data_IF_845567926950
#
_entry.id   IF_845567926950
#
_cell.length_a   1.000
_cell.length_b   1.000
_cell.length_c   1.000
_cell.angle_alpha   90.00
_cell.angle_beta   90.00
_cell.angle_gamma   90.00
#
_symmetry.space_group_name_H-M   'P 1'
#
loop_
_entity.id
_entity.type
_entity.pdbx_description
1 polymer ?
#
# COMPACT_ATOMS: atom_id res chain seq x y z
N UNK A 1 -25.36 -3.94 5.11
CA UNK A 1 -23.91 -4.06 4.95
C UNK A 1 -23.38 -4.15 4.15
N UNK A 2 -21.85 -4.71 3.96
CA UNK A 2 -21.40 -4.87 2.50
C UNK A 2 -19.80 -5.75 3.22
N UNK A 3 -19.33 -5.93 2.68
CA UNK A 3 -17.72 -6.95 3.24
C UNK A 3 -17.27 -5.68 3.58
N UNK A 4 -16.92 -4.50 3.45
CA UNK A 4 -16.04 -3.48 3.82
C UNK A 4 -16.77 -3.03 5.55
N UNK A 5 -17.89 -2.91 5.50
CA UNK A 5 -18.60 -3.21 6.88
C UNK A 5 -18.46 -3.99 8.18
N UNK A 6 -17.99 -5.28 7.25
CA UNK A 6 -17.81 -6.98 8.28
C UNK A 6 -16.51 -6.33 8.33
N UNK A 7 -15.59 -5.95 7.46
CA UNK A 7 -14.12 -5.68 8.20
C UNK A 7 -14.12 -4.36 9.26
N UNK A 8 -14.52 -3.42 8.74
CA UNK A 8 -14.65 -2.43 9.73
C UNK A 8 -15.01 -3.05 11.30
N UNK A 9 -16.10 -3.34 11.61
CA UNK A 9 -16.83 -4.48 12.74
C UNK A 9 -15.60 -5.50 13.59
N UNK A 10 -14.79 -6.02 12.50
CA UNK A 10 -14.13 -7.19 13.18
C UNK A 10 -13.14 -6.32 13.55
N UNK A 11 -12.49 -4.84 12.69
CA UNK A 11 -11.28 -3.86 13.42
C UNK A 11 -11.65 -3.02 14.72
N UNK A 12 -13.23 -3.12 14.61
CA UNK A 12 -13.32 -2.70 16.04
C UNK A 12 -13.64 -3.64 17.30
N UNK A 13 -13.89 -4.80 16.88
CA UNK A 13 -14.13 -5.97 17.74
C UNK A 13 -12.38 -6.18 18.29
N UNK A 14 -11.59 -6.15 17.24
CA UNK A 14 -10.16 -6.37 17.76
C UNK A 14 -9.81 -5.01 18.79
N UNK A 15 -10.16 -3.65 18.77
CA UNK A 15 -9.60 -3.01 19.04
C UNK A 15 -9.91 -2.74 20.82
N UNK A 16 -12.02 -3.78 20.56
CA UNK A 16 -12.06 -3.39 22.07
C UNK A 16 -11.39 -4.81 22.79
N UNK A 17 -10.74 -6.02 22.13
CA UNK A 17 -10.28 -7.01 23.10
C UNK A 17 -9.20 -6.65 23.45
N UNK A 18 -8.23 -6.18 22.35
CA UNK A 18 -7.03 -5.28 23.20
C UNK A 18 -6.59 -4.38 23.64
N UNK A 19 -7.93 -3.84 24.10
CA UNK A 19 -8.10 -2.78 25.20
C UNK A 19 -8.56 -3.05 26.07
N UNK A 20 -9.14 -4.10 26.14
CA UNK A 20 -10.04 -5.01 27.16
C UNK A 20 -9.56 -5.01 28.67
N UNK A 21 -9.73 -4.71 29.77
CA UNK A 21 -8.97 -5.10 31.23
C UNK A 21 -9.49 -6.49 31.48
N UNK A 22 -8.68 -6.74 32.42
CA UNK A 22 -9.12 -8.53 32.61
C UNK A 22 -9.68 -9.64 32.01
N UNK A 23 -9.68 -9.21 30.70
CA UNK A 23 -10.08 -10.11 29.49
C UNK A 23 -11.81 -10.21 29.94
N UNK A 24 -12.23 -8.76 30.38
CA UNK A 24 -13.48 -8.48 30.28
C UNK A 24 -14.19 -7.67 29.61
N UNK A 25 -15.21 -7.89 27.92
CA UNK A 25 -15.12 -6.96 27.22
C UNK A 25 -16.84 -6.75 27.81
N UNK A 26 -17.31 -4.87 27.55
CA UNK A 26 -18.50 -4.25 28.02
C UNK A 26 -19.44 -5.16 27.16
N UNK A 27 -20.43 -4.65 27.71
CA UNK A 27 -22.29 -5.41 26.68
C UNK A 27 -22.44 -3.61 26.58
N UNK A 28 -21.63 -3.66 25.15
CA UNK A 28 -22.56 -2.13 24.43
C UNK A 28 -22.62 -2.84 22.83
N UNK A 29 -23.33 -1.67 22.57
CA UNK A 29 -23.93 -1.67 20.82
C UNK A 29 -22.74 -0.61 20.39
N UNK A 30 -22.43 -1.21 19.02
CA UNK A 30 -21.68 0.22 18.46
C UNK A 30 -22.13 0.24 17.15
N UNK A 31 -22.59 1.89 17.08
CA UNK A 31 -23.06 2.12 15.10
C UNK A 31 -21.98 3.23 14.80
N UNK A 32 -21.39 2.67 13.86
CA UNK A 32 -20.24 3.13 13.58
C UNK A 32 -20.39 3.02 11.72
N UNK A 33 -19.88 4.82 11.60
CA UNK A 33 -20.10 4.96 9.78
C UNK A 33 -19.03 5.60 9.67
N UNK A 34 -17.96 5.71 8.28
CA UNK A 34 -17.10 6.46 8.30
C UNK A 34 -17.68 8.23 7.85
N UNK A 35 -16.49 9.15 8.32
CA UNK A 35 -16.99 10.35 8.21
C UNK A 35 -16.75 11.32 6.96
N UNK A 36 -16.03 10.12 6.44
CA UNK A 36 -15.39 10.36 4.74
C UNK A 36 -15.09 9.50 3.87
N UNK A 37 -15.43 8.94 2.78
CA UNK A 37 -15.49 7.66 2.09
C UNK A 37 -14.02 7.42 1.59
N UNK A 38 -13.05 8.96 1.45
CA UNK A 38 -11.54 8.35 0.99
C UNK A 38 -10.88 8.44 2.56
N UNK A 39 -9.87 7.52 2.49
CA UNK A 39 -9.47 7.22 4.15
C UNK A 39 -8.35 6.34 3.62
N UNK A 40 -7.57 7.48 3.06
CA UNK A 40 -6.01 6.77 2.12
C UNK A 40 -4.55 7.11 2.98
N UNK A 41 -3.61 6.40 3.02
CA UNK A 41 -2.40 6.77 2.85
C UNK A 41 -1.44 6.65 1.41
N UNK A 42 -0.44 7.24 1.48
CA UNK A 42 0.42 7.34 0.09
C UNK A 42 2.18 6.80 0.55
N UNK A 43 2.92 6.07 0.22
CA UNK A 43 3.72 5.50 0.32
C UNK A 43 4.61 6.19 -1.02
N UNK A 44 5.92 6.37 -0.54
CA UNK A 44 6.73 6.85 -1.49
C UNK A 44 7.75 5.84 -1.71
N UNK A 45 6.96 5.06 -3.16
CA UNK A 45 7.82 3.67 -3.42
C UNK A 45 8.95 4.04 -3.93
N UNK A 46 9.14 4.89 -4.80
CA UNK A 46 10.24 5.54 -5.84
C UNK A 46 11.78 5.78 -4.82
N UNK A 47 11.36 6.88 -3.96
CA UNK A 47 12.74 6.91 -3.38
C UNK A 47 13.32 6.17 -1.90
N UNK A 48 12.22 5.46 -1.67
CA UNK A 48 12.62 3.83 -0.41
C UNK A 48 11.83 2.90 -1.66
N UNK A 49 12.40 1.94 -1.07
CA UNK A 49 11.67 0.40 -1.81
C UNK A 49 11.28 -0.04 -0.38
N UNK A 50 9.75 -0.07 -0.73
CA UNK A 50 9.18 -0.92 0.37
C UNK A 50 9.10 -2.70 0.08
N UNK A 51 9.60 -3.34 0.68
CA UNK A 51 9.13 -4.84 0.35
C UNK A 51 7.89 -5.37 0.10
N UNK A 52 7.33 -6.62 -0.50
CA UNK A 52 5.95 -6.90 -0.37
C UNK A 52 5.57 -7.13 0.87
N UNK A 53 6.65 -7.60 2.59
CA UNK A 53 6.29 -7.79 3.47
C UNK A 53 5.75 -6.44 4.32
N UNK A 54 6.46 -5.77 4.32
CA UNK A 54 6.02 -4.26 4.63
C UNK A 54 4.92 -3.71 4.38
N UNK A 55 5.10 -3.45 2.96
CA UNK A 55 3.58 -3.29 2.25
C UNK A 55 2.37 -4.26 3.17
N UNK A 56 2.39 -5.44 3.09
CA UNK A 56 1.49 -6.02 3.74
C UNK A 56 1.46 -5.78 6.00
N UNK A 57 2.00 -5.73 5.93
CA UNK A 57 2.41 -5.34 7.32
C UNK A 57 1.49 -3.79 7.29
N UNK A 58 1.85 -2.70 6.50
CA UNK A 58 1.10 -1.24 6.25
C UNK A 58 -0.18 -1.55 5.98
N UNK A 59 -0.80 -2.88 5.23
CA UNK A 59 -1.96 -2.87 5.04
C UNK A 59 -2.98 -3.90 6.02
N UNK A 60 -2.26 -3.96 7.09
CA UNK A 60 -2.60 -4.46 7.94
C UNK A 60 -3.33 -4.01 8.99
N UNK A 61 -2.60 -2.86 9.20
CA UNK A 61 -2.26 -1.50 10.21
C UNK A 61 -3.74 -0.58 9.43
N UNK A 62 -3.65 -0.44 7.85
CA UNK A 62 -4.30 0.39 7.35
C UNK A 62 -5.93 -0.14 7.60
N UNK A 63 -6.19 -1.66 7.44
CA UNK A 63 -7.18 -2.45 7.82
C UNK A 63 -7.82 -2.15 9.40
N UNK A 64 -6.45 -2.21 10.62
CA UNK A 64 -7.17 -1.45 11.91
C UNK A 64 -7.51 -0.48 12.10
N UNK A 65 -7.19 0.51 11.12
CA UNK A 65 -7.77 1.58 12.11
C UNK A 65 -8.26 2.10 10.44
N UNK A 66 -9.17 1.67 9.94
CA UNK A 66 -10.06 1.17 8.76
C UNK A 66 -10.21 2.24 7.59
N UNK A 67 -8.78 2.54 7.27
CA UNK A 67 -8.38 3.25 5.94
C UNK A 67 -8.83 2.48 4.79
N UNK A 68 -9.10 3.09 3.56
CA UNK A 68 -9.67 2.21 2.86
C UNK A 68 -8.95 2.48 1.52
N UNK A 69 -7.65 3.00 1.17
CA UNK A 69 -7.20 3.54 -0.14
C UNK A 69 -5.47 3.30 0.52
N UNK A 70 -4.80 2.77 -0.25
CA UNK A 70 -3.20 2.61 -0.39
C UNK A 70 -2.87 3.34 -1.83
N UNK A 71 -2.24 4.66 -1.51
CA UNK A 71 -1.65 5.58 -3.17
C UNK A 71 -0.43 4.99 -3.14
N UNK A 72 0.21 4.46 -4.17
CA UNK A 72 1.58 3.89 -3.94
C UNK A 72 1.87 4.79 -5.55
N UNK A 73 3.09 5.75 -4.83
CA UNK A 73 4.24 6.58 -6.05
C UNK A 73 4.95 5.64 -6.33
N UNK A 74 5.12 5.21 -7.97
CA UNK A 74 5.79 3.75 -8.02
C UNK A 74 7.19 4.52 -8.66
N UNK A 75 6.88 5.78 -8.99
CA UNK A 75 8.02 6.21 -10.38
C UNK A 75 8.20 8.20 -9.75
N UNK A 76 9.58 8.38 -9.94
CA UNK A 76 9.95 8.88 -9.83
C UNK A 76 11.42 9.28 -10.62
N UNK A 77 12.30 10.43 -10.15
CA UNK A 77 13.66 10.47 -10.79
C UNK A 77 14.84 9.58 -10.39
N UNK A 78 14.54 9.00 -9.31
CA UNK A 78 15.15 8.21 -8.70
C UNK A 78 15.04 6.80 -9.07
N UNK A 79 13.70 6.36 -9.22
CA UNK A 79 13.32 4.83 -9.57
C UNK A 79 12.08 4.64 -10.13
N UNK A 80 11.86 3.81 -11.14
CA UNK A 80 10.71 2.69 -11.78
C UNK A 80 10.76 1.55 -11.19
N UNK A 81 9.21 1.69 -10.33
CA UNK A 81 9.75 0.76 -9.78
C UNK A 81 8.31 -0.95 -10.16
N UNK A 82 7.69 0.06 -11.51
CA UNK A 82 6.96 -0.70 -11.97
C UNK A 82 6.96 -1.45 -13.50
N UNK A 83 7.15 -3.19 -12.88
CA UNK A 83 7.38 -3.95 -13.84
C UNK A 83 6.41 -3.75 -15.58
N UNK A 84 7.24 -3.81 -16.46
CA UNK A 84 6.04 -3.68 -18.00
C UNK A 84 7.05 -4.46 -18.81
N UNK A 85 6.37 -5.58 -19.10
CA UNK A 85 6.61 -6.71 -19.94
C UNK A 85 7.36 -5.72 -21.61
N UNK A 86 6.30 -4.52 -22.17
CA UNK A 86 6.94 -3.69 -23.04
C UNK A 86 7.77 -2.69 -23.26
N UNK A 87 8.23 -2.77 -22.07
CA UNK A 87 9.24 -2.20 -21.61
C UNK A 87 10.26 -2.23 -20.33
N UNK A 88 11.04 -3.65 -20.81
CA UNK A 88 11.47 -4.15 -19.62
C UNK A 88 12.85 -2.96 -19.43
N UNK A 89 13.18 -2.37 -20.04
CA UNK A 89 14.76 -1.50 -19.41
C UNK A 89 14.30 -0.20 -18.47
N UNK A 90 13.00 0.05 -18.63
CA UNK A 90 12.83 0.51 -17.14
C UNK A 90 12.91 -0.05 -16.08
N UNK A 91 12.75 -0.83 -15.73
CA UNK A 91 12.92 -1.76 -14.68
C UNK A 91 14.29 -2.33 -14.33
N UNK A 92 15.09 -2.78 -15.20
CA UNK A 92 16.36 -2.42 -15.22
C UNK A 92 17.78 -1.31 -15.57
N UNK A 93 17.35 -0.30 -16.24
CA UNK A 93 17.99 0.87 -16.27
C UNK A 93 17.43 2.10 -15.13
N UNK A 94 15.96 1.76 -15.16
CA UNK A 94 15.37 3.12 -14.71
C UNK A 94 15.58 2.84 -13.13
N UNK A 95 15.99 1.56 -12.45
CA UNK A 95 16.14 1.61 -10.96
C UNK A 95 17.43 2.12 -10.47
N UNK A 96 18.18 2.54 -11.40
CA UNK A 96 19.65 2.66 -10.63
C UNK A 96 19.60 3.78 -10.11
N UNK A 97 20.11 4.01 -8.48
CA UNK A 97 19.81 4.74 -7.71
C UNK A 97 21.38 4.66 -7.16
N UNK A 98 21.87 5.90 -7.89
CA UNK A 98 23.37 6.52 -7.99
C UNK A 98 24.07 6.72 -6.25
N UNK A 99 22.91 7.24 -5.92
CA UNK A 99 23.42 7.82 -4.58
C UNK A 99 23.73 6.87 -3.78
N UNK A 100 22.57 5.99 -3.55
CA UNK A 100 22.26 4.86 -2.60
C UNK A 100 21.93 3.24 -3.47
N UNK A 101 23.01 2.96 -4.16
CA UNK A 101 23.30 1.55 -4.96
C UNK A 101 22.62 0.30 -3.96
N UNK A 102 22.17 0.20 -2.77
CA UNK A 102 21.28 -0.59 -2.12
C UNK A 102 19.82 -0.32 -2.11
N UNK A 103 19.45 0.40 -3.21
CA UNK A 103 18.27 0.63 -3.58
C UNK A 103 17.99 0.51 -5.24
N UNK A 104 19.43 0.05 -5.97
CA UNK A 104 19.15 0.06 -7.05
C UNK A 104 19.01 -1.45 -7.54
N UNK A 105 18.09 -1.77 -8.32
CA UNK A 105 17.76 -2.97 -8.73
C UNK A 105 16.27 -3.23 -8.59
N UNK A 106 15.89 -2.75 -7.43
CA UNK A 106 14.14 -2.80 -6.43
C UNK A 106 13.38 -2.49 -7.31
N UNK A 107 12.52 -3.32 -7.89
CA UNK A 107 11.04 -2.86 -8.54
C UNK A 107 10.34 -4.19 -7.88
N UNK A 108 9.03 -3.81 -8.05
CA UNK A 108 7.49 -4.68 -8.19
C UNK A 108 7.53 -5.60 -9.34
N UNK A 109 7.90 -7.06 -9.18
CA UNK A 109 7.45 -8.10 -10.16
C UNK A 109 5.43 -7.42 -10.39
N UNK A 110 5.45 -8.29 -11.52
CA UNK A 110 3.87 -8.60 -11.76
C UNK A 110 3.49 -9.19 -10.53
N UNK A 111 3.91 -10.43 -10.39
CA UNK A 111 3.64 -11.44 -9.43
C UNK A 111 3.22 -10.38 -7.86
N UNK A 112 4.11 -9.62 -7.55
CA UNK A 112 4.28 -9.08 -6.46
C UNK A 112 3.24 -7.96 -6.60
N UNK A 113 2.93 -7.59 -7.62
CA UNK A 113 1.58 -6.04 -7.77
C UNK A 113 0.57 -7.25 -7.59
N UNK A 114 -0.09 -8.04 -8.30
CA UNK A 114 -1.13 -8.85 -7.89
C UNK A 114 -1.20 -9.25 -6.45
N UNK A 115 0.03 -9.80 -5.89
CA UNK A 115 -0.07 -10.82 -4.42
C UNK A 115 -0.70 -9.57 -3.83
N UNK A 116 -0.03 -7.64 -3.79
CA UNK A 116 -0.38 -6.87 -2.84
C UNK A 116 -1.49 -6.18 -2.81
N UNK A 117 -2.09 -6.34 -4.56
CA UNK A 117 -3.85 -5.64 -4.74
C UNK A 117 -4.45 -6.85 -4.09
N UNK A 118 -3.67 -8.15 -4.51
CA UNK A 118 -4.96 -9.45 -3.88
C UNK A 118 -4.92 -9.18 -2.87
N UNK A 119 -4.09 -9.03 -1.70
CA UNK A 119 -4.23 -8.95 0.17
C UNK A 119 -4.64 -7.36 0.46
N UNK A 120 -4.78 -6.39 -0.29
CA UNK A 120 -5.39 -5.18 0.03
C UNK A 120 -6.85 -5.63 -0.38
N UNK A 121 -7.30 -5.83 -1.53
CA UNK A 121 -8.77 -6.65 -1.74
C UNK A 121 -9.11 -7.43 -0.34
N UNK A 122 -8.58 -8.60 0.43
CA UNK A 122 -9.23 -8.90 1.35
C UNK A 122 -9.63 -8.36 2.14
N UNK A 123 -8.61 -6.71 3.11
CA UNK A 123 -9.10 -5.94 3.60
C UNK A 123 -9.71 -4.76 3.37
N UNK A 124 -10.53 -5.17 2.63
CA UNK A 124 -11.00 -3.70 1.29
C UNK A 124 -10.54 -2.33 1.38
N UNK A 125 -9.45 -2.59 0.86
CA UNK A 125 -8.26 -1.44 0.50
C UNK A 125 -8.03 -1.65 -0.69
N UNK A 126 -8.37 -0.34 -1.32
CA UNK A 126 -8.22 -0.18 -2.76
C UNK A 126 -6.55 0.14 -3.09
N UNK A 127 -5.96 0.00 -4.14
CA UNK A 127 -4.49 0.10 -4.70
C UNK A 127 -4.95 1.68 -5.29
N UNK A 128 -4.48 2.48 -5.48
CA UNK A 128 -4.04 3.27 -6.30
C UNK A 128 -2.83 3.57 -6.96
N UNK A 129 -1.87 3.19 -8.33
CA UNK A 129 -1.17 3.21 -8.46
C UNK A 129 -0.74 4.33 -9.69
N UNK A 130 0.55 5.37 -8.70
CA UNK A 130 0.64 6.63 -9.47
C UNK A 130 2.02 6.44 -10.06
N UNK A 131 1.91 7.22 -11.69
CA UNK A 131 2.91 7.23 -12.36
C UNK A 131 3.11 8.71 -12.70
N UNK A 132 4.34 9.55 -12.40
CA UNK A 132 4.48 10.71 -13.16
C UNK A 132 5.08 10.65 -14.19
N UNK A 133 4.31 11.68 -14.78
CA UNK A 133 4.76 12.34 -16.67
C UNK A 133 4.23 13.74 -16.10
N UNK A 134 4.87 14.65 -17.11
CA UNK A 134 6.21 14.57 -17.93
C UNK A 134 6.77 15.05 -16.76
N UNK A 135 6.64 15.49 -15.22
CA UNK A 135 7.87 15.74 -14.07
C UNK A 135 8.08 14.12 -13.67
N UNK A 136 9.29 14.70 -12.78
CA UNK A 136 9.71 13.31 -11.76
C UNK A 136 9.97 11.80 -12.71
N UNK A 137 10.49 12.62 -13.99
CA UNK A 137 10.60 11.00 -14.79
C UNK A 137 11.89 10.87 -15.24
N UNK A 138 13.08 11.32 -14.84
CA UNK A 138 14.48 10.85 -14.95
C UNK A 138 14.45 9.62 -15.17
N UNK A 139 14.24 8.91 -14.25
CA UNK A 139 14.24 7.16 -14.24
C UNK A 139 13.67 6.56 -15.68
N UNK A 140 12.63 7.28 -15.89
CA UNK A 140 12.09 6.69 -17.40
C UNK A 140 12.43 7.07 -18.71
N UNK A 141 13.57 8.97 -18.72
CA UNK A 141 14.40 8.87 -19.51
C UNK A 141 15.40 8.10 -19.66
N UNK A 142 16.17 7.74 -18.78
CA UNK A 142 17.34 6.61 -18.40
C UNK A 142 16.72 5.23 -19.43
N UNK A 143 16.29 4.93 -18.79
CA UNK A 143 15.37 3.57 -19.61
C UNK A 143 15.66 3.58 -21.00
#
# INVERSE_FOLDING_TARGET
GDIQGVNHGLASLLQLIMTAKDAQLPVLTIQDKPAFGYRGLMLDCARHFWTVDELKETLDHMAFFKLNTLHMHLTDNQAWRLSMDKYPDLVKEGTYYYDFPELSGKYYSKEDLKEIVTYAGTRGIEIIPEVDLPGHCIACRIA
#
